data_IF_516131015279
#
_entry.id   IF_516131015279
#
_cell.length_a   1.000
_cell.length_b   1.000
_cell.length_c   1.000
_cell.angle_alpha   90.00
_cell.angle_beta   90.00
_cell.angle_gamma   90.00
#
_symmetry.space_group_name_H-M   'P 1'
#
loop_
_entity.id
_entity.type
_entity.pdbx_description
1 polymer ?
#
# COMPACT_ATOMS: atom_id res chain seq x y z
N UNK A 1 -2.19 -18.84 4.33
CA UNK A 1 -2.62 -17.96 4.99
C UNK A 1 -3.42 -16.83 3.39
N UNK A 2 -4.93 -16.48 3.29
CA UNK A 2 -5.29 -15.90 1.99
C UNK A 2 -4.62 -14.69 1.54
N UNK A 3 -4.30 -13.61 2.51
CA UNK A 3 -3.61 -12.34 1.62
C UNK A 3 -1.97 -13.46 1.57
N UNK A 4 -1.85 -12.93 0.35
CA UNK A 4 -0.74 -12.86 -0.26
C UNK A 4 0.53 -11.34 -0.27
N UNK A 5 1.47 -11.37 0.73
CA UNK A 5 2.32 -10.38 0.74
C UNK A 5 3.03 -9.98 -0.67
N UNK A 6 2.57 -9.32 -1.01
CA UNK A 6 4.04 -8.59 -2.05
C UNK A 6 4.88 -7.86 -1.42
N UNK A 7 6.49 -8.45 -2.05
CA UNK A 7 7.01 -7.39 -1.72
C UNK A 7 7.42 -6.22 -2.92
N UNK A 8 7.89 -5.19 -2.60
CA UNK A 8 8.24 -3.89 -3.04
C UNK A 8 9.32 -4.36 -4.08
N UNK A 9 9.88 -4.31 -5.38
CA UNK A 9 10.39 -4.25 -5.79
C UNK A 9 12.20 -3.83 -4.93
N UNK A 10 13.46 -3.99 -5.45
CA UNK A 10 14.37 -3.54 -5.19
C UNK A 10 14.57 -2.33 -4.96
N UNK A 11 14.35 -1.60 -6.42
CA UNK A 11 14.69 0.06 -6.49
C UNK A 11 13.71 0.64 -5.38
N UNK A 12 12.83 0.40 -5.07
CA UNK A 12 11.59 0.89 -4.21
C UNK A 12 12.13 0.98 -2.54
N UNK A 13 12.98 -0.63 -2.36
CA UNK A 13 12.93 -0.58 -1.04
C UNK A 13 13.98 -0.31 -0.95
N UNK A 14 15.14 0.23 -2.07
CA UNK A 14 16.72 1.33 -2.17
C UNK A 14 16.22 2.54 -1.51
N UNK A 15 15.67 3.11 -2.00
CA UNK A 15 14.91 4.33 -2.03
C UNK A 15 14.72 4.40 -0.80
N UNK A 16 13.45 3.52 -0.23
CA UNK A 16 13.44 3.96 0.96
C UNK A 16 14.33 3.41 2.23
N UNK A 17 15.64 2.92 2.12
CA UNK A 17 16.58 2.55 3.12
C UNK A 17 17.11 3.74 2.83
N UNK A 18 17.69 4.41 1.85
CA UNK A 18 18.33 5.59 1.61
C UNK A 18 18.06 7.04 2.42
N UNK A 19 16.42 6.85 2.30
CA UNK A 19 16.00 8.11 2.91
C UNK A 19 14.99 8.10 4.52
N UNK A 20 14.95 6.57 4.80
CA UNK A 20 14.86 6.48 6.04
C UNK A 20 15.86 6.83 7.22
N UNK A 21 16.74 7.43 7.22
CA UNK A 21 17.68 7.44 7.58
C UNK A 21 17.94 8.28 9.13
N UNK A 22 16.78 9.05 9.34
CA UNK A 22 16.40 9.84 10.23
C UNK A 22 14.86 9.68 11.05
N UNK A 23 14.13 8.50 10.70
CA UNK A 23 12.57 8.19 10.89
C UNK A 23 12.69 6.63 11.44
N UNK A 24 13.91 5.62 11.06
CA UNK A 24 14.02 4.46 11.42
C UNK A 24 15.66 4.11 12.36
N UNK A 25 15.63 4.10 13.57
CA UNK A 25 16.70 4.15 14.40
C UNK A 25 17.53 2.95 14.86
N UNK A 26 16.61 1.15 14.35
CA UNK A 26 17.40 0.45 14.21
C UNK A 26 17.63 -0.52 12.45
N UNK A 27 18.97 -0.27 12.52
CA UNK A 27 19.69 -1.10 11.07
C UNK A 27 18.93 -2.56 11.45
N UNK A 28 18.56 -3.08 12.47
CA UNK A 28 18.12 -4.48 12.62
C UNK A 28 17.01 -4.57 13.08
N UNK A 29 15.85 -3.60 12.81
CA UNK A 29 14.37 -3.71 12.82
C UNK A 29 14.17 -4.35 11.62
N UNK A 30 13.74 -5.39 11.81
CA UNK A 30 12.99 -6.79 10.58
C UNK A 30 11.45 -6.37 11.09
N UNK A 31 10.56 -5.55 12.10
CA UNK A 31 9.38 -5.19 11.66
C UNK A 31 8.90 -5.19 10.55
N UNK A 32 7.82 -6.12 10.94
CA UNK A 32 6.54 -6.13 9.41
C UNK A 32 6.43 -5.28 8.35
N UNK A 33 7.37 -4.44 7.57
CA UNK A 33 6.80 -4.19 6.52
C UNK A 33 6.20 -4.65 5.45
N UNK A 34 4.56 -4.21 5.91
CA UNK A 34 3.12 -4.38 5.22
C UNK A 34 3.51 -3.78 3.68
N UNK A 35 4.27 -4.09 2.53
CA UNK A 35 4.93 -3.31 1.36
C UNK A 35 3.17 -3.70 0.90
N UNK A 36 2.40 -2.64 0.48
CA UNK A 36 1.18 -2.72 -0.59
C UNK A 36 1.32 -1.34 -1.53
N UNK A 37 0.91 -1.99 -2.99
CA UNK A 37 1.10 -1.06 -3.31
C UNK A 37 -0.36 -0.36 -3.53
N UNK A 38 0.13 1.67 -3.77
CA UNK A 38 -0.69 2.70 -4.20
C UNK A 38 -1.40 2.72 -5.47
N UNK A 39 -2.84 2.85 -5.63
CA UNK A 39 -3.21 3.00 -7.07
C UNK A 39 -4.19 4.58 -6.88
N UNK A 40 -4.03 5.05 -7.72
CA UNK A 40 -5.07 6.29 -8.31
C UNK A 40 -5.83 6.03 -9.77
N UNK A 41 -7.11 6.93 -8.97
CA UNK A 41 -7.84 6.58 -10.26
C UNK A 41 -8.46 8.16 -10.59
N UNK A 42 -8.19 8.64 -11.50
CA UNK A 42 -9.10 10.02 -12.02
C UNK A 42 -10.45 10.14 -11.83
N UNK A 43 -10.93 11.17 -11.88
CA UNK A 43 -12.64 11.56 -11.94
C UNK A 43 -12.65 11.06 -13.25
N UNK A 44 -12.09 11.11 -13.97
CA UNK A 44 -12.61 11.56 -16.01
C UNK A 44 -12.74 9.82 -15.90
N UNK A 45 -11.80 9.10 -15.56
CA UNK A 45 -11.58 7.64 -15.53
C UNK A 45 -13.05 6.87 -15.56
N UNK A 46 -13.62 7.51 -13.84
CA UNK A 46 -15.00 7.36 -13.36
C UNK A 46 -16.37 7.63 -13.90
N UNK A 47 -15.88 8.81 -14.21
CA UNK A 47 -17.12 9.27 -15.06
C UNK A 47 -17.08 8.98 -17.01
N UNK A 48 -16.02 8.01 -17.22
CA UNK A 48 -16.21 7.40 -18.65
C UNK A 48 -16.92 6.16 -18.30
N UNK A 49 -16.66 5.46 -17.02
CA UNK A 49 -17.15 4.55 -16.35
C UNK A 49 -16.25 3.40 -16.70
N UNK A 50 -14.99 3.50 -16.31
CA UNK A 50 -13.88 2.56 -16.32
C UNK A 50 -14.20 2.31 -14.76
N UNK A 51 -13.66 1.23 -14.41
CA UNK A 51 -13.85 0.02 -13.22
C UNK A 51 -12.43 0.47 -12.67
N UNK A 52 -12.11 -0.07 -11.49
CA UNK A 52 -11.43 0.17 -10.28
C UNK A 52 -9.89 -0.99 -11.20
N UNK A 53 -9.94 -1.67 -11.85
CA UNK A 53 -9.21 -2.49 -13.07
C UNK A 53 -7.96 -1.68 -13.58
N UNK A 54 -8.99 0.07 -14.02
CA UNK A 54 -7.62 0.65 -14.89
C UNK A 54 -7.27 1.57 -13.82
N UNK A 55 -6.99 1.05 -12.38
CA UNK A 55 -6.48 2.84 -11.62
C UNK A 55 -5.14 2.15 -11.75
N UNK A 56 -4.41 3.34 -12.07
CA UNK A 56 -2.58 3.45 -12.45
C UNK A 56 -2.04 3.23 -10.67
N UNK A 57 -1.06 2.36 -10.66
CA UNK A 57 -0.12 2.30 -9.94
C UNK A 57 0.59 3.26 -9.72
N UNK A 58 0.69 4.20 -8.45
CA UNK A 58 1.76 4.84 -8.70
C UNK A 58 2.60 5.48 -7.34
N UNK A 59 2.24 4.33 -6.46
CA UNK A 59 3.65 4.05 -5.14
C UNK A 59 3.40 2.68 -4.79
N UNK A 60 4.52 2.56 -3.90
CA UNK A 60 4.46 1.81 -3.02
C UNK A 60 4.42 1.94 -1.46
N UNK A 61 4.07 1.63 -0.14
CA UNK A 61 3.70 2.11 0.48
C UNK A 61 4.14 1.14 1.79
N UNK A 62 5.00 1.42 2.70
CA UNK A 62 5.14 0.65 3.91
C UNK A 62 5.03 1.46 4.83
N UNK A 63 4.23 0.29 6.01
CA UNK A 63 4.35 0.78 6.90
C UNK A 63 4.81 0.13 8.26
N UNK A 64 5.72 0.89 9.27
CA UNK A 64 6.63 0.63 9.73
C UNK A 64 6.44 1.74 11.65
N UNK A 65 7.24 0.89 12.63
CA UNK A 65 6.89 1.68 13.95
C UNK A 65 7.78 2.26 14.29
N UNK A 66 7.43 3.28 14.54
CA UNK A 66 9.08 4.58 15.28
C UNK A 66 9.16 4.47 16.16
N UNK A 67 10.28 4.86 16.42
CA UNK A 67 10.63 5.01 18.34
C UNK A 67 9.32 5.43 19.34
N UNK A 68 8.81 6.37 18.55
CA UNK A 68 7.31 6.31 19.41
C UNK A 68 6.25 5.62 19.99
N UNK A 69 7.00 4.18 18.83
CA UNK A 69 5.91 3.70 18.85
C UNK A 69 4.79 3.40 18.25
N UNK A 70 4.60 4.50 17.85
CA UNK A 70 3.73 4.85 16.79
C UNK A 70 3.45 4.13 14.85
N UNK A 71 2.36 4.08 14.56
CA UNK A 71 2.86 3.39 13.65
C UNK A 71 3.29 4.46 12.70
N UNK A 72 4.32 4.73 11.20
CA UNK A 72 4.04 5.40 10.50
C UNK A 72 4.07 4.99 8.81
N UNK A 73 3.71 5.57 8.13
CA UNK A 73 4.19 5.15 6.57
C UNK A 73 4.76 6.35 6.16
N UNK A 74 5.80 4.92 5.08
CA UNK A 74 6.05 5.90 4.00
C UNK A 74 5.97 5.73 2.47
N UNK A 75 6.12 6.56 1.68
CA UNK A 75 5.44 6.29 0.23
C UNK A 75 6.85 6.35 -0.26
N UNK A 76 6.94 5.36 -1.55
CA UNK A 76 7.75 5.77 -2.72
C UNK A 76 7.02 5.61 -3.88
N UNK A 77 6.69 6.92 -4.48
CA UNK A 77 6.69 7.07 -5.52
C UNK A 77 6.61 5.90 -6.81
N UNK A 78 6.35 5.27 -8.27
CA UNK A 78 6.92 4.25 -8.88
C UNK A 78 6.44 5.54 -10.03
N UNK A 79 7.61 5.49 -11.14
CA UNK A 79 6.56 5.82 -12.68
C UNK A 79 7.09 4.32 -13.40
N UNK A 80 5.66 3.58 -13.72
CA UNK A 80 6.24 2.48 -14.67
C UNK A 80 6.31 2.53 -16.18
N UNK A 81 6.40 3.67 -16.73
CA UNK A 81 6.94 3.97 -18.04
C UNK A 81 8.38 3.82 -17.72
N UNK A 82 9.09 4.68 -16.99
CA UNK A 82 10.20 4.50 -16.76
C UNK A 82 11.40 3.84 -15.72
N UNK A 83 9.96 3.11 -14.89
CA UNK A 83 10.46 2.41 -13.74
C UNK A 83 11.37 3.05 -12.98
N UNK A 84 10.76 4.37 -12.57
CA UNK A 84 11.92 5.23 -11.59
C UNK A 84 10.97 5.20 -10.87
N UNK A 85 11.47 5.26 -9.08
CA UNK A 85 11.19 5.09 -8.05
C UNK A 85 11.84 6.15 -6.57
N UNK A 86 10.76 7.05 -6.40
CA UNK A 86 11.44 8.54 -5.95
C UNK A 86 11.03 8.24 -4.39
N UNK A 87 11.65 8.96 -3.37
CA UNK A 87 11.00 8.88 -1.85
C UNK A 87 10.03 10.33 -1.89
N UNK A 88 8.96 9.94 -1.66
CA UNK A 88 7.20 10.80 -1.63
C UNK A 88 7.60 11.44 -0.40
N UNK A 89 7.28 10.66 0.80
CA UNK A 89 6.81 11.25 1.94
C UNK A 89 6.81 10.50 3.04
N UNK A 90 6.88 10.65 4.33
CA UNK A 90 6.34 9.64 5.58
C UNK A 90 5.26 10.53 5.95
N UNK A 91 4.01 9.64 6.40
CA UNK A 91 2.91 10.26 7.19
C UNK A 91 2.60 9.39 8.33
N UNK A 92 2.37 9.88 9.89
CA UNK A 92 1.46 9.55 10.37
C UNK A 92 -0.16 9.50 10.76
N UNK A 93 -0.67 9.11 11.76
CA UNK A 93 -2.22 9.55 12.47
C UNK A 93 -3.12 8.55 12.04
N UNK A 94 -4.42 9.03 12.13
CA UNK A 94 -5.07 7.81 12.71
C UNK A 94 -5.63 6.76 11.20
N UNK A 95 -5.68 7.12 10.37
CA UNK A 95 -5.78 6.18 8.94
C UNK A 95 -4.96 5.19 8.62
N UNK A 96 -3.35 5.28 9.22
CA UNK A 96 -2.62 4.20 9.50
C UNK A 96 -3.17 3.32 10.93
N UNK A 97 -3.99 4.10 11.78
CA UNK A 97 -4.42 2.67 12.75
C UNK A 97 -5.32 2.33 12.32
N UNK A 98 -6.30 2.48 11.61
CA UNK A 98 -7.23 1.61 10.57
C UNK A 98 -7.24 0.98 9.83
N UNK A 99 -6.06 1.55 9.08
CA UNK A 99 -5.44 0.01 8.17
C UNK A 99 -4.84 -0.78 9.00
N UNK A 100 -4.07 -0.59 10.14
CA UNK A 100 -3.21 -1.67 10.89
C UNK A 100 -4.22 -3.00 11.53
N UNK A 101 -5.56 -2.03 12.48
CA UNK A 101 -6.68 -2.90 13.01
C UNK A 101 -7.34 -3.67 12.02
N UNK A 102 -7.61 -3.10 10.68
CA UNK A 102 -8.35 -3.77 9.56
C UNK A 102 -7.12 -5.22 8.88
N UNK A 103 -6.22 -4.89 9.10
CA UNK A 103 -5.30 -5.66 8.37
C UNK A 103 -4.44 -6.71 9.68
N UNK A 104 -4.82 -6.20 10.81
CA UNK A 104 -4.97 -8.01 11.98
C UNK A 104 -6.15 -8.38 11.98
N UNK A 105 -7.20 -8.05 11.39
CA UNK A 105 -8.34 -8.70 11.71
C UNK A 105 -8.98 -9.47 10.69
N UNK A 106 -8.53 -8.65 9.26
CA UNK A 106 -8.84 -9.60 7.76
C UNK A 106 -8.67 -11.08 7.63
N UNK A 107 -7.57 -11.19 7.60
CA UNK A 107 -7.07 -12.92 8.36
C UNK A 107 -8.02 -13.47 8.41
N UNK A 108 -9.05 -13.09 9.36
CA UNK A 108 -10.52 -14.36 9.99
C UNK A 108 -11.38 -13.60 9.19
N UNK A 109 -11.88 -12.75 8.36
CA UNK A 109 -12.73 -12.53 7.66
C UNK A 109 -13.26 -13.67 7.02
N UNK A 110 -14.16 -14.75 6.66
CA UNK A 110 -15.02 -15.11 5.70
C UNK A 110 -15.04 -14.76 4.14
N UNK A 111 -15.12 -13.95 3.96
CA UNK A 111 -14.65 -13.61 2.22
C UNK A 111 -13.41 -13.65 1.86
N UNK A 112 -12.11 -13.68 2.75
CA UNK A 112 -10.58 -13.69 2.49
C UNK A 112 -10.08 -15.25 2.68
N UNK A 113 -10.63 -15.91 3.45
CA UNK A 113 -10.10 -17.46 3.73
C UNK A 113 -10.22 -18.37 2.74
N UNK A 114 -11.50 -17.56 1.87
CA UNK A 114 -11.30 -18.71 0.60
C UNK A 114 -10.55 -18.76 -0.45
N UNK A 115 -10.00 -17.41 -0.73
CA UNK A 115 -9.37 -16.83 -1.95
C UNK A 115 -7.94 -16.48 -1.50
N UNK A 116 -6.68 -15.94 -2.35
CA UNK A 116 -5.75 -15.15 -2.68
C UNK A 116 -6.08 -14.01 -2.92
N UNK A 117 -5.99 -13.16 -1.62
CA UNK A 117 -5.86 -11.59 -2.04
C UNK A 117 -4.65 -10.51 -2.23
N UNK A 118 -4.22 -9.82 -2.83
CA UNK A 118 -3.20 -8.42 -2.69
C UNK A 118 -3.80 -7.96 -1.29
N UNK A 119 -3.61 -6.97 -0.52
CA UNK A 119 -3.89 -5.79 0.11
C UNK A 119 -3.14 -4.38 -0.64
N UNK A 120 -3.80 -3.91 -1.47
CA UNK A 120 -3.62 -2.60 -1.62
C UNK A 120 -4.40 -1.11 -1.28
N UNK A 121 -3.63 -0.18 -1.73
CA UNK A 121 -4.37 0.70 -1.20
C UNK A 121 -5.15 1.56 -2.76
N UNK A 122 -6.70 2.00 -2.85
CA UNK A 122 -7.09 2.88 -3.73
C UNK A 122 -7.07 4.60 -3.23
N UNK A 123 -6.75 5.57 -4.38
CA UNK A 123 -7.12 6.86 -3.83
C UNK A 123 -8.04 6.85 -5.19
N UNK A 124 -9.18 8.12 -4.74
CA UNK A 124 -9.44 8.93 -5.73
C UNK A 124 -9.25 10.73 -5.29
N UNK A 125 -8.49 11.13 -5.69
CA UNK A 125 -8.20 12.70 -5.46
C UNK A 125 -9.21 13.28 -5.08
N UNK A 126 -9.51 13.57 -6.27
CA UNK A 126 -11.19 14.32 -6.40
C UNK A 126 -11.80 14.38 -5.86
N UNK A 127 -12.54 12.91 -5.13
CA UNK A 127 -13.61 12.66 -4.24
C UNK A 127 -13.26 12.37 -3.00
N UNK A 128 -11.97 12.74 -2.37
CA UNK A 128 -11.25 12.52 -1.13
C UNK A 128 -11.64 11.00 -0.56
N UNK A 129 -11.94 9.93 -1.96
CA UNK A 129 -11.75 8.97 -0.91
C UNK A 129 -10.35 8.13 -1.18
N UNK A 130 -10.60 7.03 -0.25
CA UNK A 130 -9.20 6.39 0.14
C UNK A 130 -9.72 4.93 0.89
N UNK A 131 -9.44 3.93 0.16
CA UNK A 131 -9.74 2.87 0.67
C UNK A 131 -8.90 1.18 0.53
N UNK A 132 -9.35 0.59 1.35
CA UNK A 132 -8.35 -0.45 1.12
C UNK A 132 -8.80 -1.48 -0.18
N UNK A 133 -7.83 -1.89 -1.14
CA UNK A 133 -8.36 -3.01 -2.05
C UNK A 133 -8.07 -3.87 -2.08
N UNK A 134 -8.29 -5.53 -1.91
CA UNK A 134 -8.30 -6.78 -1.99
C UNK A 134 -8.58 -6.92 -3.40
N UNK A 135 -7.20 -7.34 -3.96
CA UNK A 135 -6.76 -7.55 -5.31
C UNK A 135 -6.59 -8.76 -5.39
N UNK A 136 -7.59 -9.74 -6.16
CA UNK A 136 -7.42 -10.86 -6.23
C UNK A 136 -5.96 -11.56 -6.87
N UNK A 137 -5.01 -12.17 -5.88
CA UNK A 137 -3.87 -12.80 -6.58
C UNK A 137 -4.12 -14.07 -7.69
N UNK A 138 -4.12 -14.18 -9.31
CA UNK A 138 -3.96 -15.16 -9.97
C UNK A 138 -5.60 -15.18 -10.29
N UNK A 139 -7.18 -14.41 -9.95
CA UNK A 139 -8.18 -14.93 -10.32
C UNK A 139 -8.85 -13.65 -11.12
N UNK A 140 -9.42 -13.25 -11.95
CA UNK A 140 -9.97 -12.29 -12.35
C UNK A 140 -11.11 -12.44 -11.54
N UNK A 141 -11.27 -12.05 -10.37
CA UNK A 141 -12.60 -11.33 -9.80
C UNK A 141 -12.14 -9.64 -8.63
N UNK A 142 -12.82 -8.91 -9.00
CA UNK A 142 -12.89 -7.70 -8.37
C UNK A 142 -14.12 -7.51 -7.59
N UNK A 143 -14.10 -7.35 -6.05
CA UNK A 143 -15.15 -6.81 -5.54
C UNK A 143 -15.62 -5.26 -5.55
#
# INVERSE_FOLDING_TARGET
MPIKHINAPAPSFEELRANMTNVHPDPNDHSPHIPHKVYTMSIEALLSGKRVESAQHIAWRYVFRGDDQEYHVAEISVNEADNSHTFHHVNHGRHIDGFIALYEQIHAHESVLERDYEINLLRVPACYVMAVWFKGADHKHEF
#
